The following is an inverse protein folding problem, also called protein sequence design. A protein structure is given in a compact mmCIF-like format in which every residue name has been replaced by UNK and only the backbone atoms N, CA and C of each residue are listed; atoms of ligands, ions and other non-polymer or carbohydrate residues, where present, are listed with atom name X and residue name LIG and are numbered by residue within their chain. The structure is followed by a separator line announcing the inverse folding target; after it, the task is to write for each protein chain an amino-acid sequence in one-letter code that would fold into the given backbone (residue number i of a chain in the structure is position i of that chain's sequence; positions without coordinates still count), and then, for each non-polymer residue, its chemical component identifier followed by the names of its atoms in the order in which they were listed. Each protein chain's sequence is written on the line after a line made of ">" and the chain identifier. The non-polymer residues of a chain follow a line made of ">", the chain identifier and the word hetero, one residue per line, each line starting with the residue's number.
data_IF_948153659895
#
_entry.id   IF_948153659895
#
_cell.length_a   1.000
_cell.length_b   1.000
_cell.length_c   1.000
_cell.angle_alpha   90.00
_cell.angle_beta   90.00
_cell.angle_gamma   90.00
#
_symmetry.space_group_name_H-M   'P 1'
#
loop_
_entity.id
_entity.type
_entity.pdbx_description
1 polymer ?
#
# COMPACT_ATOMS: atom_id res chain seq x y z
N UNK A 1 1.62 -25.97 1.28
CA UNK A 1 0.58 -26.77 1.70
C UNK A 1 -0.29 -27.96 0.92
N UNK A 2 -0.36 -29.30 1.46
CA UNK A 2 -1.28 -30.05 0.58
C UNK A 2 -1.70 -29.95 0.03
N UNK A 3 -2.70 -30.48 -0.79
CA UNK A 3 -4.21 -30.27 -1.66
C UNK A 3 -5.17 -30.90 -0.99
N UNK A 4 -4.69 -31.14 0.55
CA UNK A 4 -5.71 -31.92 1.33
C UNK A 4 -5.51 -30.67 2.58
N UNK A 5 -5.29 -30.19 2.60
CA UNK A 5 -5.32 -28.85 3.93
C UNK A 5 -6.09 -27.67 3.34
N UNK A 6 -6.03 -27.67 1.57
CA UNK A 6 -6.79 -26.31 1.00
C UNK A 6 -8.04 -26.66 0.98
N UNK A 7 -8.29 -28.34 0.67
CA UNK A 7 -9.85 -28.71 0.84
C UNK A 7 -10.38 -28.72 2.21
N UNK A 8 -9.57 -29.30 3.35
CA UNK A 8 -10.33 -28.95 4.60
C UNK A 8 -11.01 -27.42 4.95
N UNK A 9 -10.31 -26.56 4.31
CA UNK A 9 -10.61 -25.30 4.62
C UNK A 9 -11.99 -25.06 3.93
N UNK A 10 -11.94 -25.11 2.73
CA UNK A 10 -13.44 -25.22 1.70
C UNK A 10 -14.68 -25.61 2.31
N UNK A 11 -14.71 -26.59 3.74
CA UNK A 11 -16.02 -26.90 3.76
C UNK A 11 -15.98 -26.22 5.16
N UNK A 12 -15.47 -25.41 5.91
CA UNK A 12 -15.98 -24.63 6.98
C UNK A 12 -16.52 -22.65 6.49
N UNK A 13 -17.40 -22.76 6.97
CA UNK A 13 -17.76 -21.41 7.25
C UNK A 13 -16.47 -20.28 7.17
N UNK A 14 -16.65 -19.04 6.04
CA UNK A 14 -15.01 -18.71 5.63
C UNK A 14 -14.80 -17.71 6.97
N UNK A 15 -13.78 -18.15 7.56
CA UNK A 15 -13.64 -17.30 8.73
C UNK A 15 -13.73 -16.13 8.50
N UNK A 16 -14.17 -15.09 9.29
CA UNK A 16 -14.41 -13.67 8.96
C UNK A 16 -12.87 -12.83 9.77
N UNK A 17 -12.49 -11.99 8.17
CA UNK A 17 -11.68 -10.98 8.92
C UNK A 17 -11.32 -9.53 8.69
N UNK A 18 -10.84 -8.98 9.66
CA UNK A 18 -11.05 -7.13 9.28
C UNK A 18 -10.61 -6.52 8.52
N UNK A 19 -10.96 -5.83 7.53
CA UNK A 19 -9.93 -5.04 6.91
C UNK A 19 -10.56 -3.11 7.17
N UNK A 20 -9.39 -2.68 7.87
CA UNK A 20 -9.56 -1.06 7.77
C UNK A 20 -8.89 -0.27 7.68
N UNK A 21 -9.29 0.21 5.99
CA UNK A 21 -8.89 1.11 5.19
C UNK A 21 -9.09 2.87 5.58
N UNK A 22 -7.71 3.63 5.28
CA UNK A 22 -7.97 4.94 5.52
C UNK A 22 -6.75 5.44 4.90
N UNK A 23 -6.81 6.88 4.53
CA UNK A 23 -5.77 7.65 4.22
C UNK A 23 -5.01 7.80 5.10
N UNK A 24 -3.34 8.12 5.25
CA UNK A 24 -2.33 8.33 6.01
C UNK A 24 -2.75 9.67 6.99
N UNK A 25 -2.70 9.68 7.78
CA UNK A 25 -3.28 10.29 9.62
C UNK A 25 -4.57 10.26 9.37
N UNK A 26 -5.31 8.98 8.81
CA UNK A 26 -6.90 9.14 9.80
C UNK A 26 -6.88 9.02 10.70
N UNK A 27 -6.21 8.56 11.71
CA UNK A 27 -6.12 7.52 12.87
C UNK A 27 -6.23 5.95 12.95
N UNK A 28 -6.78 5.42 11.27
CA UNK A 28 -6.24 4.12 11.71
C UNK A 28 -5.66 2.95 12.29
N UNK A 29 -4.87 3.47 12.68
CA UNK A 29 -3.90 2.40 13.48
C UNK A 29 -4.22 2.50 14.93
N UNK A 30 -4.83 3.48 15.83
CA UNK A 30 -5.32 3.19 16.68
C UNK A 30 -6.66 2.70 16.67
N UNK A 31 -8.09 2.80 15.75
CA UNK A 31 -8.82 2.06 15.70
C UNK A 31 -8.80 0.63 15.88
N UNK A 32 -7.77 0.19 15.09
CA UNK A 32 -7.39 -1.50 14.36
C UNK A 32 -6.83 -1.75 16.12
N UNK A 33 -6.07 -1.48 16.87
CA UNK A 33 -5.36 -1.74 18.51
C UNK A 33 -7.02 -1.55 18.88
N UNK A 34 -8.14 -0.77 19.47
CA UNK A 34 -9.01 -0.99 19.66
C UNK A 34 -9.71 -1.93 19.71
N UNK A 35 -9.90 -2.11 18.07
CA UNK A 35 -10.81 -3.70 17.78
C UNK A 35 -9.84 -4.74 18.46
N UNK A 36 -8.32 -4.70 18.01
CA UNK A 36 -7.48 -5.87 18.41
C UNK A 36 -7.60 -6.13 20.09
N UNK A 37 -7.70 -5.26 20.99
CA UNK A 37 -8.04 -5.58 22.18
C UNK A 37 -8.94 -6.10 22.63
N UNK A 38 -10.24 -5.68 21.81
CA UNK A 38 -11.95 -6.07 22.24
C UNK A 38 -12.33 -7.55 21.36
N UNK A 39 -11.34 -7.95 20.26
CA UNK A 39 -11.90 -9.03 19.47
C UNK A 39 -10.47 -10.33 19.62
N UNK A 40 -9.83 -10.24 20.78
CA UNK A 40 -8.63 -10.69 21.15
C UNK A 40 -7.82 -10.93 19.44
N UNK A 41 -7.90 -10.03 19.18
CA UNK A 41 -7.15 -9.59 16.90
C UNK A 41 -5.54 -9.57 17.19
N UNK A 42 -5.08 -9.80 15.95
CA UNK A 42 -3.52 -9.15 15.47
C UNK A 42 -3.91 -8.26 14.51
N UNK A 43 -2.58 -7.90 14.08
CA UNK A 43 -2.54 -6.44 12.99
C UNK A 43 -2.08 -7.14 12.50
N UNK A 44 -2.34 -6.98 11.19
CA UNK A 44 -1.30 -7.10 9.80
C UNK A 44 -1.29 -5.85 8.74
N UNK A 45 -0.11 -5.31 8.50
CA UNK A 45 -0.15 -4.27 7.79
C UNK A 45 -0.48 -4.58 6.50
N UNK A 46 -0.80 -3.71 5.76
CA UNK A 46 -1.20 -3.00 4.12
C UNK A 46 -0.65 -1.91 3.87
N UNK A 47 0.03 -1.45 4.44
CA UNK A 47 0.47 0.00 3.47
C UNK A 47 2.13 -0.75 3.28
N UNK A 48 2.48 -0.03 1.71
CA UNK A 48 3.91 -0.67 1.40
C UNK A 48 4.69 -0.06 1.72
N UNK A 49 5.23 1.14 2.09
CA UNK A 49 5.84 2.10 2.69
C UNK A 49 6.28 1.43 3.96
N UNK A 50 5.16 0.70 4.60
CA UNK A 50 6.06 0.11 6.38
C UNK A 50 6.26 -0.88 6.31
N UNK A 51 6.40 -1.63 5.26
CA UNK A 51 6.88 -3.18 5.16
C UNK A 51 8.82 -3.15 4.96
N UNK A 52 9.23 -2.03 4.62
CA UNK A 52 10.09 -1.65 4.44
C UNK A 52 11.03 -1.28 6.30
N UNK A 53 11.90 -2.33 6.25
CA UNK A 53 12.62 -1.36 7.98
C UNK A 53 13.55 -0.41 8.10
N UNK A 54 14.15 0.42 6.46
CA UNK A 54 14.55 1.20 6.61
C UNK A 54 14.29 2.70 7.15
N UNK A 55 12.71 2.62 6.53
CA UNK A 55 11.73 3.91 7.30
C UNK A 55 10.99 3.43 8.24
N UNK A 56 10.82 4.23 9.42
CA UNK A 56 10.21 4.20 10.40
C UNK A 56 9.40 5.16 10.70
N UNK A 57 9.99 6.18 11.22
CA UNK A 57 9.70 7.80 11.31
C UNK A 57 8.65 8.26 9.99
N UNK A 58 9.14 8.45 8.96
CA UNK A 58 8.79 8.58 7.59
C UNK A 58 7.27 8.17 7.21
N UNK A 59 7.92 6.33 7.63
CA UNK A 59 6.73 5.72 6.69
C UNK A 59 5.52 5.81 8.16
N UNK A 60 5.04 6.51 9.02
CA UNK A 60 4.76 6.56 10.53
C UNK A 60 4.58 5.38 10.80
N UNK A 61 5.41 4.22 10.76
CA UNK A 61 5.06 3.19 10.86
C UNK A 61 4.86 2.69 12.82
N UNK A 62 3.85 2.14 13.23
CA UNK A 62 4.06 2.44 14.81
C UNK A 62 4.71 1.80 15.81
N UNK A 63 4.88 2.68 16.80
CA UNK A 63 6.13 2.04 17.89
C UNK A 63 5.70 0.94 18.70
N UNK A 64 6.53 0.66 19.48
CA UNK A 64 5.54 -0.31 20.36
C UNK A 64 4.80 0.23 21.79
N UNK A 65 5.11 1.56 21.95
CA UNK A 65 3.79 1.68 22.34
C UNK A 65 2.42 2.11 21.94
N UNK A 66 2.54 2.64 20.87
CA UNK A 66 1.48 2.36 20.12
C UNK A 66 0.84 1.54 19.78
N UNK A 67 1.42 -0.10 19.63
CA UNK A 67 1.29 -1.25 19.49
C UNK A 67 0.46 -1.82 20.58
N UNK A 68 0.14 -1.56 21.82
CA UNK A 68 -0.11 -1.60 23.44
C UNK A 68 -0.06 -3.19 23.28
N UNK A 69 1.23 -3.79 23.20
CA UNK A 69 1.14 -5.71 23.09
C UNK A 69 0.38 -6.49 22.23
N UNK A 70 -0.31 -5.44 21.47
CA UNK A 70 -1.24 -6.13 20.29
C UNK A 70 0.12 -6.57 19.38
N UNK A 71 -0.31 -8.10 18.66
CA UNK A 71 1.12 -8.63 17.99
C UNK A 71 0.63 -7.77 16.82
N UNK A 72 1.37 -7.39 15.72
CA UNK A 72 1.64 -6.98 14.81
C UNK A 72 2.51 -7.43 13.59
N UNK A 73 2.26 -7.78 12.34
CA UNK A 73 2.72 -7.80 11.46
C UNK A 73 2.85 -7.55 10.45
N UNK A 74 4.32 -7.85 9.17
CA UNK A 74 4.46 -7.16 8.14
C UNK A 74 4.41 -5.96 8.09
N UNK A 75 5.51 -5.49 9.78
CA UNK A 75 5.68 -3.88 9.39
C UNK A 75 7.82 -4.16 9.66
N UNK A 76 8.26 -3.55 8.72
CA UNK A 76 9.49 -3.50 8.68
C UNK A 76 10.44 -5.09 7.93
N UNK A 77 9.57 -5.88 7.74
CA UNK A 77 9.46 -7.09 7.29
C UNK A 77 10.62 -7.16 5.71
N UNK A 78 10.88 -5.66 5.23
CA UNK A 78 11.66 -5.99 3.76
C UNK A 78 12.68 -5.24 3.90
N UNK A 79 14.07 -5.91 3.20
CA UNK A 79 15.18 -4.83 2.89
C UNK A 79 14.58 -3.92 2.02
N UNK A 80 14.91 -2.49 1.99
CA UNK A 80 15.42 -1.59 1.44
C UNK A 80 15.58 -1.52 -0.44
N UNK A 81 16.87 -2.91 -0.21
CA UNK A 81 17.26 -2.70 -1.64
C UNK A 81 16.41 -3.78 -2.45
N UNK A 82 14.98 -4.26 -2.02
CA UNK A 82 14.06 -5.45 -2.46
C UNK A 82 13.02 -4.35 -2.85
N UNK A 83 12.83 -4.90 -4.26
CA UNK A 83 11.02 -4.39 -4.57
C UNK A 83 9.57 -4.83 -4.25
N UNK A 84 8.98 -4.26 -3.62
CA UNK A 84 7.81 -4.67 -2.37
C UNK A 84 6.96 -4.86 -3.88
N UNK A 85 6.20 -6.43 -4.16
CA UNK A 85 5.04 -6.14 -4.71
C UNK A 85 3.72 -6.96 -4.19
N UNK A 86 2.87 -6.74 -5.05
CA UNK A 86 1.15 -7.38 -4.32
C UNK A 86 1.33 -8.53 -4.24
N UNK A 87 1.82 -9.20 -5.39
CA UNK A 87 2.16 -11.08 -5.05
C UNK A 87 2.64 -11.23 -3.73
N UNK A 88 3.84 -10.63 -3.48
CA UNK A 88 4.69 -11.05 -2.55
C UNK A 88 4.27 -10.76 -0.91
N UNK A 89 3.31 -9.62 -1.21
CA UNK A 89 2.54 -9.13 0.37
C UNK A 89 1.56 -9.98 0.32
N UNK A 90 0.62 -10.41 -0.64
CA UNK A 90 -0.66 -11.48 -0.67
C UNK A 90 0.20 -12.44 0.16
N UNK A 91 0.99 -13.22 -0.44
CA UNK A 91 1.63 -14.59 0.24
C UNK A 91 1.73 -14.13 1.81
N UNK A 92 2.68 -13.51 2.08
CA UNK A 92 2.96 -12.85 3.20
C UNK A 92 1.27 -12.65 4.16
N UNK A 93 0.87 -12.05 3.93
CA UNK A 93 -0.79 -11.57 4.43
C UNK A 93 -1.57 -13.14 4.73
N UNK A 94 -1.61 -13.78 3.85
CA UNK A 94 -2.20 -14.97 3.71
C UNK A 94 -1.59 -16.07 4.91
N UNK A 95 -0.04 -16.24 5.66
CA UNK A 95 0.76 -16.89 5.91
C UNK A 95 0.18 -16.11 7.32
N UNK A 96 0.24 -15.10 7.36
CA UNK A 96 0.13 -14.27 8.67
C UNK A 96 -1.44 -14.68 9.15
N UNK A 97 -2.21 -14.43 8.31
CA UNK A 97 -4.21 -14.73 8.83
C UNK A 97 -4.05 -16.38 9.18
N UNK A 98 -3.25 -17.33 8.33
CA UNK A 98 -3.39 -18.54 8.73
C UNK A 98 -2.84 -18.95 9.95
N UNK A 99 -1.74 -18.32 10.41
CA UNK A 99 -0.88 -18.39 11.85
C UNK A 99 -1.93 -17.73 12.94
N UNK A 100 -2.62 -16.67 12.60
CA UNK A 100 -3.42 -15.75 13.30
C UNK A 100 -4.81 -17.05 13.55
N UNK A 101 -5.36 -17.22 13.05
CA UNK A 101 -6.70 -18.02 13.49
C UNK A 101 -6.21 -19.29 13.36
N UNK A 102 -4.70 -20.24 13.35
CA UNK A 102 -4.29 -21.46 14.09
C UNK A 102 -4.39 -21.37 15.95
N UNK A 103 -4.40 -19.69 16.07
CA UNK A 103 -4.54 -19.35 17.49
C UNK A 103 -5.46 -18.80 17.86
N UNK A 104 -6.64 -19.18 17.20
CA UNK A 104 -8.13 -19.17 17.96
C UNK A 104 -8.32 -17.20 17.72
N UNK A 105 -7.13 -16.82 17.32
CA UNK A 105 -7.39 -14.72 16.86
C UNK A 105 -7.90 -14.37 15.70
N UNK A 106 -8.83 -13.12 15.87
CA UNK A 106 -8.65 -12.36 14.96
C UNK A 106 -8.40 -11.58 13.82
N UNK A 107 -7.80 -11.70 12.40
CA UNK A 107 -6.89 -11.44 11.89
C UNK A 107 -7.38 -9.81 11.25
N UNK A 108 -6.35 -8.77 11.45
CA UNK A 108 -6.87 -7.33 11.34
C UNK A 108 -6.41 -6.50 10.29
N UNK A 109 -6.81 -6.82 8.87
CA UNK A 109 -5.66 -5.91 8.30
C UNK A 109 -5.96 -4.07 8.43
N UNK A 110 -4.79 -3.73 8.18
CA UNK A 110 -4.80 -2.06 7.69
C UNK A 110 -4.07 -1.77 7.10
N UNK A 111 -4.80 -0.41 6.81
CA UNK A 111 -3.41 -0.42 5.14
C UNK A 111 -4.40 1.18 4.71
N UNK A 112 -3.10 2.26 3.61
CA UNK A 112 -3.87 2.66 2.77
C UNK A 112 -3.66 2.70 1.21
N UNK A 113 -2.95 1.32 1.36
CA UNK A 113 -2.29 0.86 -0.53
C UNK A 113 -3.39 0.12 -0.53
N UNK A 114 -4.32 1.45 -1.56
CA UNK A 114 -5.43 0.06 -2.51
C UNK A 114 -5.44 -1.00 -3.33
N UNK A 115 -4.29 -1.23 -3.92
CA UNK A 115 -3.74 -1.53 -4.37
C UNK A 115 -3.52 -3.06 -3.63
N UNK A 116 -3.26 -3.31 -2.41
CA UNK A 116 -2.74 -4.40 -1.58
C UNK A 116 -4.20 -4.84 -1.35
N UNK A 117 -5.60 -3.74 -1.05
CA UNK A 117 -6.94 -4.04 -0.56
C UNK A 117 -7.66 -4.46 -1.14
N UNK A 118 -7.54 -4.43 -2.47
CA UNK A 118 -7.77 -4.61 -3.97
C UNK A 118 -7.79 -5.87 -3.77
N UNK A 119 -6.15 -6.59 -3.71
CA UNK A 119 -5.88 -7.80 -4.27
C UNK A 119 -6.38 -9.03 -3.20
N UNK A 120 -6.11 -8.24 -1.77
CA UNK A 120 -6.64 -9.51 -0.37
C UNK A 120 -7.72 -9.76 -0.94
N UNK A 121 -9.00 -8.89 -1.73
CA UNK A 121 -10.46 -9.35 -1.95
C UNK A 121 -10.54 -10.15 -3.16
N UNK A 122 -10.19 -9.36 -4.10
CA UNK A 122 -9.77 -10.06 -5.24
C UNK A 122 -9.17 -10.43 -5.93
N UNK A 123 -8.07 -10.65 -5.56
CA UNK A 123 -7.04 -11.21 -5.93
C UNK A 123 -6.15 -10.41 -6.77
N UNK A 124 -5.48 -11.17 -7.92
CA UNK A 124 -4.51 -10.70 -8.81
C UNK A 124 -4.23 -11.16 -10.10
N UNK A 125 -4.56 -9.80 -11.26
CA UNK A 125 -4.59 -10.61 -12.51
C UNK A 125 -3.02 -11.67 -13.03
N UNK A 126 -3.14 -12.60 -13.44
CA UNK A 126 -1.73 -13.21 -13.80
C UNK A 126 -1.08 -12.66 -14.59
N UNK A 127 -0.28 -11.35 -14.55
CA UNK A 127 0.60 -10.49 -15.47
C UNK A 127 2.36 -11.32 -15.11
N UNK A 128 2.71 -11.74 -16.14
CA UNK A 128 3.90 -11.86 -16.15
C UNK A 128 5.14 -10.88 -15.84
N UNK A 129 6.06 -11.43 -15.20
CA UNK A 129 7.17 -10.60 -14.93
C UNK A 129 7.99 -10.18 -15.79
N UNK A 130 8.52 -8.71 -16.15
CA UNK A 130 9.22 -8.37 -17.20
C UNK A 130 10.45 -8.63 -16.97
N UNK A 131 11.45 -9.13 -17.78
CA UNK A 131 13.06 -9.38 -17.54
C UNK A 131 13.61 -7.73 -17.43
N UNK A 132 14.81 -7.55 -16.80
CA UNK A 132 15.04 -6.31 -16.29
C UNK A 132 16.00 -5.58 -17.68
N UNK A 133 16.40 -6.49 -18.68
CA UNK A 133 16.67 -5.82 -19.82
C UNK A 133 15.44 -5.35 -20.82
N UNK A 134 14.41 -5.90 -21.22
CA UNK A 134 13.15 -5.18 -21.75
C UNK A 134 12.65 -4.04 -20.87
N UNK A 135 12.74 -4.50 -19.67
CA UNK A 135 12.38 -3.19 -18.73
C UNK A 135 13.21 -1.92 -18.82
N UNK A 136 14.76 -2.19 -19.52
CA UNK A 136 15.61 -1.23 -19.18
C UNK A 136 15.47 -0.33 -20.81
N UNK A 137 14.89 -1.38 -22.20
CA UNK A 137 15.27 -1.09 -23.28
C UNK A 137 13.37 -0.34 -23.22
N UNK A 138 12.63 -0.47 -22.75
CA UNK A 138 11.39 0.32 -22.30
C UNK A 138 11.89 1.53 -22.13
N UNK A 139 12.40 1.41 -20.83
CA UNK A 139 13.02 2.76 -20.20
C UNK A 139 13.77 4.14 -21.44
N UNK A 140 14.69 3.08 -21.93
CA UNK A 140 15.09 4.01 -22.81
C UNK A 140 14.62 4.48 -24.23
N UNK A 141 13.96 4.10 -24.44
CA UNK A 141 12.77 4.06 -25.48
C UNK A 141 11.63 5.32 -24.91
N UNK A 142 11.31 5.30 -23.79
CA UNK A 142 10.47 6.43 -23.50
C UNK A 142 10.90 7.25 -23.38
N UNK A 143 12.53 7.73 -22.85
CA UNK A 143 13.43 9.00 -22.56
C UNK A 143 13.80 9.40 -24.07
N UNK A 144 13.78 8.55 -24.41
CA UNK A 144 14.41 8.96 -26.25
C UNK A 144 13.28 9.38 -27.05
N UNK A 145 11.65 9.18 -27.06
CA UNK A 145 10.80 9.84 -27.71
C UNK A 145 9.79 10.45 -26.89
N UNK A 146 9.74 10.28 -26.01
CA UNK A 146 8.80 11.14 -24.87
C UNK A 146 7.82 10.21 -24.62
N UNK A 147 6.06 10.50 -23.91
CA UNK A 147 5.12 10.35 -23.70
C UNK A 147 4.22 9.91 -24.56
N UNK A 148 3.86 11.26 -25.31
CA UNK A 148 3.20 10.67 -26.66
C UNK A 148 3.71 9.89 -27.75
N UNK A 149 4.67 10.18 -27.98
CA UNK A 149 4.88 9.02 -29.10
C UNK A 149 5.10 7.42 -28.46
N UNK A 150 5.48 7.44 -27.53
CA UNK A 150 5.80 5.89 -26.60
C UNK A 150 4.14 5.56 -26.49
N UNK A 151 3.00 6.81 -26.35
CA UNK A 151 1.81 5.70 -25.98
C UNK A 151 0.86 5.53 -27.39
N UNK A 152 1.52 6.58 -28.52
CA UNK A 152 1.30 6.03 -29.47
C UNK A 152 1.75 4.89 -30.10
N UNK A 153 2.95 4.09 -30.04
CA UNK A 153 3.54 3.04 -30.15
C UNK A 153 3.03 2.36 -29.64
N UNK A 154 2.47 2.27 -28.09
CA UNK A 154 1.71 1.08 -27.20
C UNK A 154 0.14 0.67 -28.07
N UNK A 155 -0.43 1.47 -28.16
CA UNK A 155 -1.71 1.78 -29.23
C UNK A 155 -1.39 0.81 -30.86
N UNK A 156 -0.73 0.13 -30.77
CA UNK A 156 -0.60 -0.68 -32.12
C UNK A 156 -0.80 -1.75 -31.65
N UNK A 157 -0.21 -2.19 -30.29
CA UNK A 157 -0.41 -2.98 -29.72
C UNK A 157 -1.23 -3.51 -28.14
N UNK A 158 -1.59 -2.82 -27.89
CA UNK A 158 -2.63 -2.55 -26.86
C UNK A 158 -3.31 -1.02 -26.89
N UNK A 159 -3.86 -0.48 -27.66
CA UNK A 159 -4.99 0.24 -27.93
C UNK A 159 -6.32 0.77 -26.77
N UNK A 160 -6.43 -0.52 -25.58
CA UNK A 160 -7.35 -0.25 -24.78
C UNK A 160 -6.42 0.25 -23.17
N UNK A 161 -5.75 -0.19 -23.29
CA UNK A 161 -4.61 0.26 -22.03
C UNK A 161 -4.14 1.85 -22.41
N UNK A 162 -3.62 1.92 -24.11
CA UNK A 162 -3.29 3.70 -24.40
C UNK A 162 -4.38 3.92 -24.13
N UNK A 163 -5.56 4.13 -24.57
CA UNK A 163 -6.72 4.89 -24.41
C UNK A 163 -6.95 5.21 -22.70
N UNK A 164 -6.20 4.56 -22.07
CA UNK A 164 -6.72 4.76 -20.83
C UNK A 164 -5.67 5.66 -19.92
N UNK A 165 -4.35 5.75 -20.14
CA UNK A 165 -3.11 6.53 -19.67
C UNK A 165 -3.06 7.59 -20.63
N UNK A 166 -2.29 8.46 -19.54
CA UNK A 166 -2.00 9.86 -19.97
C UNK A 166 -0.36 9.91 -20.28
N UNK A 167 0.02 10.77 -21.32
CA UNK A 167 1.30 10.75 -21.49
C UNK A 167 2.23 10.65 -20.91
N UNK A 168 2.19 11.52 -19.64
CA UNK A 168 2.38 11.42 -18.02
C UNK A 168 3.23 10.01 -17.57
N UNK A 169 1.73 9.32 -17.60
CA UNK A 169 2.10 8.22 -17.11
C UNK A 169 3.19 7.13 -17.46
N UNK A 170 4.91 7.94 -17.52
CA UNK A 170 5.57 6.97 -18.23
C UNK A 170 5.69 5.36 -16.86
N UNK A 171 5.16 5.10 -15.66
CA UNK A 171 5.45 4.06 -15.27
C UNK A 171 4.42 2.76 -15.07
N UNK A 172 3.29 3.32 -16.02
CA UNK A 172 1.86 2.53 -16.73
C UNK A 172 2.43 2.18 -18.31
N UNK A 173 3.05 3.27 -18.58
CA UNK A 173 3.07 3.28 -20.17
C UNK A 173 4.69 2.18 -20.45
N UNK A 174 5.61 2.31 -19.56
CA UNK A 174 6.48 1.15 -19.68
C UNK A 174 6.40 0.08 -19.34
N UNK A 175 5.38 -0.05 -18.03
CA UNK A 175 4.79 -1.76 -17.74
C UNK A 175 4.34 -2.30 -19.01
N UNK A 176 3.30 -1.98 -19.69
CA UNK A 176 2.15 -2.03 -20.95
C UNK A 176 3.39 -2.91 -21.65
N UNK A 177 4.07 -1.93 -22.65
CA UNK A 177 4.94 -2.13 -23.39
C UNK A 177 5.62 -3.29 -23.43
N UNK A 178 6.35 -3.11 -21.84
CA UNK A 178 7.33 -4.11 -21.50
C UNK A 178 6.70 -5.66 -21.48
N UNK A 179 5.19 -5.86 -20.54
CA UNK A 179 4.51 -6.91 -20.67
C UNK A 179 4.21 -7.43 -22.28
N UNK A 180 4.19 -6.40 -23.32
CA UNK A 180 3.93 -7.00 -24.50
C UNK A 180 5.66 -7.36 -24.93
N UNK A 181 6.29 -6.65 -25.23
CA UNK A 181 7.74 -7.16 -25.62
C UNK A 181 7.84 -8.50 -25.36
N UNK A 182 7.83 -9.10 -23.65
CA UNK A 182 8.35 -10.08 -22.89
C UNK A 182 7.22 -11.19 -23.26
N UNK A 183 5.64 -11.06 -23.93
CA UNK A 183 5.41 -12.34 -23.84
C UNK A 183 4.61 -11.99 -25.28
N UNK A 184 4.34 -10.83 -25.83
CA UNK A 184 4.16 -11.06 -27.43
C UNK A 184 2.04 -10.56 -27.03
N UNK A 185 1.91 -10.21 -25.84
CA UNK A 185 -0.04 -10.39 -25.66
C UNK A 185 -0.13 -9.04 -24.95
N UNK A 186 -0.87 -8.35 -25.57
CA UNK A 186 -1.28 -6.99 -24.59
C UNK A 186 -1.67 -6.91 -23.28
N UNK A 187 -0.82 -6.04 -22.23
CA UNK A 187 -1.43 -6.18 -20.84
C UNK A 187 -2.77 -6.30 -20.55
N UNK A 188 -3.86 -5.32 -21.07
CA UNK A 188 -5.18 -5.56 -21.29
C UNK A 188 -5.85 -7.13 -21.70
N UNK A 189 -5.20 -8.08 -21.76
CA UNK A 189 -5.32 -9.34 -22.04
C UNK A 189 -5.49 -10.18 -20.82
N UNK A 190 -3.95 -10.17 -20.19
CA UNK A 190 -4.01 -10.58 -18.93
C UNK A 190 -4.56 -9.72 -17.63
N UNK A 191 -5.00 -8.15 -17.78
CA UNK A 191 -5.99 -7.43 -16.85
C UNK A 191 -7.66 -7.92 -16.90
N UNK A 192 -7.93 -9.10 -18.15
CA UNK A 192 -9.54 -9.54 -18.28
C UNK A 192 -9.37 -11.27 -17.45
N UNK A 193 -7.86 -11.66 -17.02
CA UNK A 193 -8.38 -12.93 -16.85
C UNK A 193 -8.41 -13.20 -15.29
N UNK A 194 -8.91 -13.68 -15.26
CA UNK A 194 -9.32 -14.26 -13.87
C UNK A 194 -8.53 -14.37 -12.86
N UNK A 195 -8.65 -13.59 -11.51
CA UNK A 195 -7.76 -13.28 -11.09
C UNK A 195 -7.50 -14.05 -9.46
N UNK A 196 -6.22 -14.44 -9.53
CA UNK A 196 -5.92 -15.23 -8.31
C UNK A 196 -5.25 -14.71 -6.94
N UNK A 197 -5.27 -15.92 -6.05
CA UNK A 197 -4.35 -15.94 -5.13
C UNK A 197 -5.62 -14.42 -4.03
N UNK A 198 -6.83 -14.10 -4.37
CA UNK A 198 -7.56 -13.40 -2.74
C UNK A 198 -7.11 -14.16 -1.61
N UNK A 199 -7.29 -13.60 -0.67
CA UNK A 199 -7.19 -13.97 1.01
C UNK A 199 -8.28 -14.53 0.95
N UNK A 200 -8.06 -15.61 2.04
CA UNK A 200 -9.40 -16.94 1.85
C UNK A 200 -10.12 -16.11 3.13
N UNK A 201 -11.24 -15.78 3.26
CA UNK A 201 -12.40 -15.41 4.52
C UNK A 201 -13.30 -14.55 4.11
N UNK A 202 -14.28 -14.17 4.58
CA UNK A 202 -14.84 -13.08 4.61
C UNK A 202 -14.62 -11.38 5.31
N UNK A 203 -14.04 -10.58 4.32
CA UNK A 203 -13.65 -9.52 5.03
C UNK A 203 -14.72 -8.78 5.46
N UNK A 204 -14.90 -7.77 6.83
CA UNK A 204 -15.80 -7.10 7.35
C UNK A 204 -14.88 -5.80 7.11
N UNK A 205 -15.40 -4.81 5.76
CA UNK A 205 -14.68 -3.62 5.18
C UNK A 205 -14.73 -2.45 6.39
N UNK A 206 -14.31 -1.75 6.87
CA UNK A 206 -14.44 -0.39 7.72
C UNK A 206 -13.49 0.46 6.78
N UNK A 207 -14.30 1.52 6.55
CA UNK A 207 -13.28 2.72 6.02
C UNK A 207 -13.43 3.99 7.16
N UNK A 208 -12.39 4.77 6.86
CA UNK A 208 -11.66 5.93 8.07
C UNK A 208 -11.58 7.26 6.72
N UNK A 209 -12.78 7.77 6.91
CA UNK A 209 -12.87 9.23 6.07
C UNK A 209 -12.74 10.48 6.76
N UNK A 210 -11.88 10.63 7.61
CA UNK A 210 -12.08 11.78 8.04
C UNK A 210 -12.37 13.06 6.98
N UNK A 211 -13.47 14.35 7.35
CA UNK A 211 -13.24 15.69 6.93
C UNK A 211 -11.73 16.18 6.57
N UNK A 212 -11.61 16.27 5.89
CA UNK A 212 -10.25 16.89 4.44
C UNK A 212 -9.60 17.84 5.10
N UNK A 213 -9.82 19.13 5.75
CA UNK A 213 -9.45 19.77 6.56
C UNK A 213 -8.50 19.34 7.81
N UNK A 214 -9.73 18.26 8.73
CA UNK A 214 -9.24 18.01 9.90
C UNK A 214 -7.97 16.94 9.32
N UNK A 215 -8.07 15.90 8.30
CA UNK A 215 -6.49 15.14 7.82
C UNK A 215 -5.73 16.06 7.34
N UNK A 216 -5.74 17.13 6.76
CA UNK A 216 -4.96 18.00 6.15
C UNK A 216 -3.98 18.87 7.39
N UNK A 217 -4.55 19.23 8.57
CA UNK A 217 -4.25 19.33 9.78
C UNK A 217 -3.14 18.88 10.00
N UNK A 218 -3.54 17.24 10.75
CA UNK A 218 -3.04 16.13 11.07
C UNK A 218 -2.03 15.50 10.26
N UNK A 219 -2.27 16.07 8.86
CA UNK A 219 -0.60 15.28 8.26
C UNK A 219 0.39 16.31 8.12
N UNK A 220 0.02 17.64 8.37
CA UNK A 220 1.09 18.99 8.37
C UNK A 220 1.56 19.00 9.82
N UNK A 221 0.79 18.88 10.53
CA UNK A 221 1.49 18.63 12.19
C UNK A 221 2.17 17.29 12.50
N UNK A 222 1.86 16.01 12.08
CA UNK A 222 2.45 15.27 12.25
C UNK A 222 4.12 14.72 11.62
N UNK A 223 4.27 15.74 10.28
CA UNK A 223 5.48 15.71 9.42
C UNK A 223 6.42 16.62 10.66
N UNK A 224 5.90 17.46 11.15
CA UNK A 224 6.86 18.62 12.18
C UNK A 224 6.97 17.33 13.67
N UNK A 225 6.42 16.61 13.41
CA UNK A 225 6.83 15.93 15.03
C UNK A 225 8.10 14.59 14.04
N UNK A 226 7.75 14.20 12.75
CA UNK A 226 8.79 13.38 12.62
C UNK A 226 10.01 14.03 11.82
N UNK A 227 9.69 15.33 11.58
CA UNK A 227 11.35 15.84 11.77
C UNK A 227 11.77 16.11 13.50
N UNK A 228 11.04 16.28 14.35
CA UNK A 228 11.61 16.89 15.92
C UNK A 228 11.89 15.10 16.49
N UNK A 229 11.56 14.24 15.70
CA UNK A 229 11.52 12.81 15.54
C UNK A 229 12.73 12.37 15.40
N UNK A 230 13.98 12.72 14.05
CA UNK A 230 15.25 12.18 13.55
C UNK A 230 14.95 12.23 12.04
N UNK A 231 13.40 12.50 11.86
CA UNK A 231 13.87 12.33 10.17
C UNK A 231 14.69 12.68 9.27
N UNK A 232 15.70 13.34 9.20
CA UNK A 232 16.99 13.87 8.85
C UNK A 232 17.79 13.00 8.94
N UNK A 233 18.06 12.38 10.14
CA UNK A 233 19.08 10.80 10.40
C UNK A 233 18.63 9.43 9.37
N UNK A 234 17.35 9.30 9.58
CA UNK A 234 16.47 8.10 9.06
C UNK A 234 16.89 8.34 7.47
N UNK A 235 16.84 9.54 7.40
CA UNK A 235 17.19 9.71 5.66
C UNK A 235 18.65 9.80 4.87
N UNK A 236 19.36 10.37 6.36
CA UNK A 236 20.78 10.18 6.08
C UNK A 236 21.48 8.33 6.35
N UNK A 237 20.94 8.21 7.17
CA UNK A 237 21.25 6.23 7.17
C UNK A 237 20.66 5.76 5.54
N UNK A 238 19.42 6.15 4.95
CA UNK A 238 19.13 5.58 3.77
C UNK A 238 19.81 5.64 2.83
N UNK A 239 20.39 7.19 2.71
CA UNK A 239 21.42 7.66 1.43
C UNK A 239 22.57 6.81 1.70
N UNK A 240 23.20 6.74 2.71
CA UNK A 240 24.36 5.87 3.00
C UNK A 240 24.21 4.41 2.72
N UNK A 241 23.43 3.98 2.37
CA UNK A 241 22.95 2.55 2.00
C UNK A 241 23.51 2.56 0.78
N UNK A 242 23.38 3.55 -0.42
CA UNK A 242 23.73 3.76 -2.02
C UNK A 242 22.86 3.06 -2.77
N UNK A 243 21.56 2.81 -2.14
CA UNK A 243 20.88 1.67 -3.21
C UNK A 243 20.55 2.60 -4.50
N UNK A 244 19.95 1.70 -5.01
CA UNK A 244 19.39 2.06 -6.53
C UNK A 244 18.23 3.34 -6.34
N UNK A 245 18.37 4.63 -7.02
CA UNK A 245 17.42 5.14 -6.86
C UNK A 245 16.11 5.06 -7.47
N UNK A 246 15.74 4.16 -8.37
CA UNK A 246 14.89 3.51 -9.13
C UNK A 246 13.98 2.85 -8.24
N UNK A 247 14.87 2.22 -6.83
CA UNK A 247 13.48 1.53 -6.00
C UNK A 247 12.46 2.36 -5.19
N UNK A 248 11.46 1.60 -5.04
CA UNK A 248 9.88 2.14 -4.53
C UNK A 248 10.28 2.77 -3.39
N UNK A 249 11.09 2.52 -2.52
CA UNK A 249 11.88 3.06 -1.03
C UNK A 249 12.97 4.76 -0.96
N UNK A 250 13.09 4.53 -2.05
CA UNK A 250 14.17 5.51 -2.14
C UNK A 250 12.74 6.71 -3.19
N UNK A 251 11.72 6.71 -3.23
CA UNK A 251 10.39 7.61 -3.80
C UNK A 251 9.52 7.77 -2.39
N UNK A 252 9.95 7.32 -1.26
CA UNK A 252 9.14 7.63 -0.18
C UNK A 252 8.62 9.09 -0.05
N UNK A 253 8.00 9.38 0.46
CA UNK A 253 6.96 11.07 1.23
C UNK A 253 8.56 10.78 1.65
N UNK A 254 8.94 12.20 1.31
CA UNK A 254 10.00 13.34 2.22
C UNK A 254 11.22 12.53 2.01
N UNK A 255 11.39 11.62 1.44
CA UNK A 255 12.74 11.04 1.07
C UNK A 255 13.61 12.44 0.38
N UNK A 256 12.85 12.10 -0.87
CA UNK A 256 13.87 13.27 -2.05
C UNK A 256 13.84 14.77 -1.17
N UNK A 257 12.83 15.27 -0.48
CA UNK A 257 13.42 16.33 -0.44
C UNK A 257 13.92 16.48 0.59
N UNK A 258 14.11 15.57 1.82
CA UNK A 258 14.89 15.91 2.80
C UNK A 258 16.45 15.23 2.58
N UNK A 259 16.92 14.45 1.27
CA UNK A 259 17.75 14.52 0.72
C UNK A 259 18.62 15.61 0.00
N UNK A 260 17.52 16.60 -0.47
CA UNK A 260 17.77 17.53 -1.43
C UNK A 260 19.09 18.83 -0.18
N UNK A 261 18.00 18.04 1.34
CA UNK A 261 18.53 19.71 2.62
C UNK A 261 19.80 18.75 2.75
N UNK A 262 20.21 17.79 2.85
CA UNK A 262 21.77 16.89 2.96
C UNK A 262 22.46 17.18 1.99
N UNK A 263 21.88 17.75 0.65
CA UNK A 263 22.65 17.93 0.01
C UNK A 263 23.24 19.57 -0.49
N UNK A 264 22.31 20.09 0.62
CA UNK A 264 22.49 21.66 0.61
C UNK A 264 21.58 22.43 -0.72
N UNK A 265 20.87 21.56 -1.54
CA UNK A 265 20.25 22.01 -2.37
C UNK A 265 19.03 22.19 -2.18
N UNK A 266 18.16 22.69 -1.04
CA UNK A 266 17.22 22.96 -0.43
C UNK A 266 17.45 23.17 0.79
N UNK A 267 16.37 24.28 1.75
CA UNK A 267 16.29 24.44 3.03
C UNK A 267 15.13 23.93 3.79
N UNK A 268 14.92 23.29 4.73
CA UNK A 268 14.44 22.51 5.64
C UNK A 268 12.93 22.90 5.34
N UNK A 269 12.95 24.30 5.38
CA UNK A 269 11.48 24.70 5.28
C UNK A 269 11.01 24.42 3.76
N UNK A 270 11.63 24.51 2.84
CA UNK A 270 11.53 24.07 1.47
C UNK A 270 10.78 23.05 1.63
N UNK A 271 11.89 21.86 2.43
CA UNK A 271 11.77 20.46 1.91
C UNK A 271 10.29 20.39 2.71
N UNK A 272 9.96 20.85 3.82
CA UNK A 272 8.72 20.54 5.14
C UNK A 272 7.76 21.06 3.71
N UNK A 273 7.99 22.10 3.28
CA UNK A 273 6.35 22.75 2.62
C UNK A 273 6.28 21.80 1.35
N UNK A 274 7.40 20.96 0.74
CA UNK A 274 7.25 20.49 -0.47
C UNK A 274 6.62 18.59 0.26
N UNK A 275 6.96 18.21 0.95
CA UNK A 275 6.62 17.20 2.05
C UNK A 275 5.43 16.57 2.02
N UNK A 276 4.84 17.66 3.00
CA UNK A 276 3.13 18.48 3.53
C UNK A 276 2.41 18.08 2.49
N UNK A 277 2.74 19.05 1.55
CA UNK A 277 1.99 19.10 0.11
C UNK A 277 2.21 17.82 -0.60
N UNK A 278 2.88 17.21 -0.52
CA UNK A 278 2.74 15.75 -1.21
C UNK A 278 2.20 14.85 -0.41
N UNK A 279 2.08 15.01 0.73
CA UNK A 279 1.37 14.11 1.76
C UNK A 279 -0.02 14.42 1.87
N UNK A 280 -0.58 15.76 1.75
CA UNK A 280 -1.65 16.18 1.37
C UNK A 280 -2.76 15.40 0.12
N UNK A 281 -1.40 15.64 -0.74
CA UNK A 281 -1.84 14.67 -2.33
C UNK A 281 -2.08 13.54 -2.52
N UNK A 282 -0.93 12.71 -1.81
CA UNK A 282 -1.45 11.35 -2.00
C UNK A 282 -2.63 10.88 -0.43
N UNK A 283 -2.90 11.49 0.34
CA UNK A 283 -3.73 11.31 0.82
C UNK A 283 -5.47 11.82 0.19
N UNK A 284 -5.06 12.63 -0.63
CA UNK A 284 -6.48 12.86 -1.59
C UNK A 284 -6.55 11.95 -2.37
N UNK A 285 -5.34 11.01 -3.41
CA UNK A 285 -5.30 10.17 -3.79
C UNK A 285 -6.45 9.01 -3.28
N UNK A 286 -5.75 8.79 -2.07
CA UNK A 286 -5.93 7.35 -0.94
C UNK A 286 -7.60 7.91 -0.87
N UNK A 287 -8.02 8.57 -0.58
CA UNK A 287 -9.39 8.89 -0.30
C UNK A 287 -10.48 8.64 -1.48
N UNK A 288 -10.13 9.23 -2.81
CA UNK A 288 -10.58 9.49 -4.00
C UNK A 288 -10.93 7.74 -4.05
N UNK A 289 -9.74 7.03 -4.36
CA UNK A 289 -9.82 6.04 -4.18
C UNK A 289 -10.37 4.82 -3.31
N UNK A 290 -10.52 4.95 -2.19
CA UNK A 290 -11.43 4.04 -1.42
C UNK A 290 -13.06 4.84 -1.45
N UNK A 291 -13.04 5.66 -1.79
CA UNK A 291 -14.96 6.08 -2.08
C UNK A 291 -15.24 5.62 -3.19
N UNK A 292 -14.31 5.25 -4.46
CA UNK A 292 -14.84 4.77 -5.52
C UNK A 292 -14.87 3.15 -5.63
N UNK A 293 -13.73 2.47 -4.83
CA UNK A 293 -13.66 1.36 -4.65
C UNK A 293 -13.27 0.25 -4.06
N UNK A 294 -13.57 0.79 -2.70
CA UNK A 294 -13.22 0.60 -1.58
C UNK A 294 -14.73 -0.41 -0.68
N UNK A 295 -15.90 0.01 -1.49
CA UNK A 295 -17.16 -0.71 -0.97
C UNK A 295 -17.19 -1.58 0.36
N UNK A 296 -17.01 -0.12 1.48
CA UNK A 296 -16.85 -0.53 2.93
C UNK A 296 -18.30 -0.88 3.40
N UNK A 297 -18.58 -2.08 4.37
CA UNK A 297 -19.82 -1.76 5.02
C UNK A 297 -19.72 -0.73 5.97
N UNK A 298 -19.08 -0.15 6.35
CA UNK A 298 -19.01 0.75 7.62
C UNK A 298 -18.04 1.89 7.30
N UNK A 299 -18.38 3.05 7.17
CA UNK A 299 -18.00 4.06 6.71
C UNK A 299 -17.57 5.34 8.12
N UNK A 300 -16.53 5.35 9.19
CA UNK A 300 -16.34 6.51 10.00
C UNK A 300 -15.83 7.95 9.75
N UNK A 301 -16.50 8.77 9.77
CA UNK A 301 -15.50 9.86 9.64
C UNK A 301 -14.98 10.87 11.31
N UNK A 302 -15.23 10.07 12.29
CA UNK A 302 -14.60 10.54 13.24
C UNK A 302 -13.86 9.37 14.51
N UNK A 303 -13.27 9.30 15.44
CA UNK A 303 -13.30 7.86 16.28
C UNK A 303 -14.54 7.34 16.99
N UNK A 304 -13.88 6.46 17.33
CA UNK A 304 -15.28 5.69 17.62
C UNK A 304 -16.11 5.81 18.90
N UNK A 305 -17.35 5.66 18.47
CA UNK A 305 -18.62 5.55 19.84
C UNK A 305 -18.29 4.16 20.38
N UNK A 306 -19.08 4.14 21.60
CA UNK A 306 -19.49 2.82 21.92
C UNK A 306 -20.63 2.08 21.09
N UNK A 307 -21.36 2.98 20.66
CA UNK A 307 -22.44 2.62 19.71
C UNK A 307 -22.18 1.88 18.32
N UNK A 308 -21.03 2.45 17.95
CA UNK A 308 -20.35 1.95 16.56
C UNK A 308 -19.64 0.39 16.77
N UNK A 309 -19.14 0.34 18.17
CA UNK A 309 -18.64 -1.08 18.64
C UNK A 309 -19.68 -1.98 18.48
N UNK A 310 -21.04 -1.89 18.74
CA UNK A 310 -21.94 -2.98 18.68
C UNK A 310 -22.66 -2.91 17.25
N UNK A 311 -21.86 -2.04 16.77
CA UNK A 311 -22.32 -2.50 15.28
C UNK A 311 -21.23 -3.14 14.77
N UNK A 312 -19.99 -3.10 14.87
CA UNK A 312 -19.08 -4.31 14.15
C UNK A 312 -19.77 -5.43 14.65
N UNK A 313 -19.70 -5.97 15.92
CA UNK A 313 -19.90 -6.85 16.36
C UNK A 313 -21.35 -7.96 16.08
N UNK A 314 -21.82 -7.09 15.60
CA UNK A 314 -23.26 -7.55 14.71
C UNK A 314 -22.95 -7.72 13.75
N UNK A 315 -22.06 -7.75 12.65
CA UNK A 315 -21.68 -8.01 11.48
C UNK A 315 -20.56 -9.31 11.90
N UNK A 316 -20.01 -9.13 12.98
CA UNK A 316 -19.03 -10.73 13.22
C UNK A 316 -19.41 -11.80 13.59
N UNK A 317 -20.86 -11.92 13.94
CA UNK A 317 -21.79 -12.82 14.51
C UNK A 317 -21.90 -13.42 13.16
#
# INVERSE_FOLDING_TARGET
>A
MSKAAQNALKNTIPATYIMIAGPTASGKSQLAVDLACKLDGEVINADSMQLYADLSILSARPSKADMQDIPHHLYGVLDGGHRASVAAWLELAATAMTAIWARGKMPIIIGGTGMYLDAAVNGIAPIPGVPANIHQDCMALFDAIGGVAFRQKLALHDPLVASRLDDGDRQRLIRAMGVFNATGKALGQFQKAEHKGALIGRPLKIAMLPPRDVLYARIDARFDVMLEQGAMDEVRQLINRQLDPSLPLMKALGVTALKAVLDQEMTIDEAAYITKRDSRHYAKRQMTWLRNNYNAQITLNTKLSESFMESIFSLIR
#
